data_IF_012251433052
#
_entry.id   IF_012251433052
#
_cell.length_a   1.000
_cell.length_b   1.000
_cell.length_c   1.000
_cell.angle_alpha   90.00
_cell.angle_beta   90.00
_cell.angle_gamma   90.00
#
_symmetry.space_group_name_H-M   'P 1'
#
loop_
_entity.id
_entity.type
_entity.pdbx_description
1 polymer ?
#
# COMPACT_ATOMS: atom_id res chain seq x y z
N UNK A 1 3.31 10.03 15.72
CA UNK A 1 4.48 10.45 15.29
C UNK A 1 5.76 10.87 15.47
N UNK A 2 6.84 10.50 15.17
CA UNK A 2 8.10 11.42 16.18
C UNK A 2 7.84 12.56 15.98
N UNK A 3 8.21 13.22 17.21
CA UNK A 3 7.85 14.50 17.74
C UNK A 3 9.27 14.85 17.54
N UNK A 4 9.42 16.71 16.99
CA UNK A 4 10.86 16.83 16.61
C UNK A 4 10.96 17.42 18.60
N UNK A 5 10.70 17.07 19.82
CA UNK A 5 10.76 17.44 21.19
C UNK A 5 11.10 16.12 21.34
N UNK A 6 11.77 14.92 20.98
CA UNK A 6 12.04 13.35 21.39
C UNK A 6 10.67 12.80 22.42
N UNK A 7 9.51 13.32 22.16
CA UNK A 7 8.32 13.29 22.90
C UNK A 7 7.25 12.63 21.52
N UNK A 8 6.82 11.35 21.16
CA UNK A 8 6.07 11.21 20.41
C UNK A 8 4.51 11.76 20.34
N UNK A 9 4.01 12.00 19.38
CA UNK A 9 2.65 12.77 19.65
C UNK A 9 1.58 12.20 18.85
N UNK A 10 0.80 12.02 19.12
CA UNK A 10 -0.52 11.07 18.91
C UNK A 10 -1.33 12.13 17.80
N UNK A 11 -1.79 11.37 16.96
CA UNK A 11 -2.44 12.36 15.57
C UNK A 11 -3.76 11.23 15.92
N UNK A 12 -4.86 11.79 16.59
CA UNK A 12 -6.33 11.80 16.47
C UNK A 12 -6.95 11.93 14.84
N UNK A 13 -7.36 10.52 14.12
CA UNK A 13 -7.96 10.80 13.12
C UNK A 13 -9.55 10.53 13.62
N UNK A 14 -10.90 10.99 13.16
CA UNK A 14 -12.04 10.82 13.23
C UNK A 14 -12.57 9.76 12.30
N UNK A 15 -13.24 9.09 12.51
CA UNK A 15 -14.12 8.63 11.60
C UNK A 15 -15.09 8.83 10.59
N UNK A 16 -15.31 10.25 10.78
CA UNK A 16 -15.87 10.90 9.49
C UNK A 16 -15.00 11.16 8.68
N UNK A 17 -13.58 11.05 8.42
CA UNK A 17 -13.21 11.19 7.04
C UNK A 17 -12.66 9.91 6.03
N UNK A 18 -13.30 8.55 7.08
CA UNK A 18 -12.84 7.18 6.43
C UNK A 18 -13.87 6.92 5.05
N UNK A 19 -15.48 7.29 5.07
CA UNK A 19 -15.72 7.23 3.89
C UNK A 19 -15.59 7.71 2.74
N UNK A 20 -15.07 9.46 2.81
CA UNK A 20 -14.61 9.71 2.11
C UNK A 20 -12.92 9.74 1.27
N UNK A 21 -12.60 9.23 2.02
CA UNK A 21 -11.33 8.40 1.92
C UNK A 21 -11.46 7.73 0.82
N UNK A 22 -12.66 6.18 1.37
CA UNK A 22 -12.81 5.25 0.58
C UNK A 22 -13.07 5.30 -0.93
N UNK A 23 -13.58 6.53 -0.95
CA UNK A 23 -14.31 7.38 -2.10
C UNK A 23 -13.43 7.63 -3.45
N UNK A 24 -12.71 8.32 -2.54
CA UNK A 24 -11.17 9.09 -3.51
C UNK A 24 -10.40 7.96 -3.58
N UNK A 25 -10.22 7.04 -3.06
CA UNK A 25 -9.32 5.53 -3.55
C UNK A 25 -10.10 4.92 -4.69
N UNK A 26 -11.33 4.23 -4.53
CA UNK A 26 -11.91 3.51 -5.36
C UNK A 26 -12.29 4.55 -6.69
N UNK A 27 -12.31 5.58 -6.77
CA UNK A 27 -12.37 6.70 -7.87
C UNK A 27 -11.08 6.62 -8.82
N UNK A 28 -9.54 6.82 -7.69
CA UNK A 28 -8.57 6.85 -8.61
C UNK A 28 -7.60 5.99 -8.79
N UNK A 29 -7.95 4.50 -8.20
CA UNK A 29 -7.12 3.75 -8.19
C UNK A 29 -8.57 2.27 -8.92
N UNK A 30 -9.96 2.61 -8.66
CA UNK A 30 -10.33 1.78 -9.39
C UNK A 30 -10.72 0.30 -8.86
N UNK A 31 -9.93 0.17 -7.49
CA UNK A 31 -10.17 -1.21 -6.82
C UNK A 31 -12.23 -1.64 -6.48
N UNK A 32 -12.21 -2.86 -6.65
CA UNK A 32 -13.47 -3.26 -6.40
C UNK A 32 -13.68 -4.54 -6.54
N UNK A 33 -15.06 -5.31 -6.39
CA UNK A 33 -15.09 -6.95 -6.28
C UNK A 33 -13.63 -7.30 -7.13
N UNK A 34 -13.12 -8.76 -6.87
CA UNK A 34 -12.16 -9.83 -7.90
C UNK A 34 -11.00 -8.70 -7.61
N UNK A 35 -10.67 -7.71 -7.22
CA UNK A 35 -9.55 -6.86 -7.16
C UNK A 35 -8.78 -7.86 -5.50
N UNK A 36 -6.95 -7.76 -5.58
CA UNK A 36 -6.31 -7.68 -4.43
C UNK A 36 -5.66 -6.91 -3.90
N UNK A 37 -5.70 -6.08 -2.81
CA UNK A 37 -5.26 -5.22 -2.02
C UNK A 37 -4.55 -5.32 -1.72
N UNK A 38 -3.07 -5.10 -1.50
CA UNK A 38 -1.73 -5.40 -0.40
C UNK A 38 -1.86 -4.57 0.99
N UNK A 39 -1.86 -5.16 1.49
CA UNK A 39 -1.84 -5.27 2.77
C UNK A 39 0.04 -5.04 3.61
N UNK A 40 0.58 -4.05 3.10
CA UNK A 40 2.30 -4.03 3.34
C UNK A 40 2.41 -3.12 4.15
N UNK A 41 2.08 -1.62 4.34
CA UNK A 41 2.33 -0.94 5.63
C UNK A 41 2.33 -1.26 7.13
N UNK A 42 2.99 -0.83 7.96
CA UNK A 42 3.03 -1.53 9.54
C UNK A 42 1.69 -1.06 9.87
N UNK A 43 1.17 -1.62 10.88
CA UNK A 43 -0.31 -0.82 11.62
C UNK A 43 -0.05 0.61 12.25
N UNK A 44 1.27 0.78 12.46
CA UNK A 44 1.82 2.13 13.39
C UNK A 44 1.91 2.93 12.63
N UNK A 45 1.44 3.12 10.98
CA UNK A 45 1.36 4.07 9.79
C UNK A 45 0.26 4.38 9.13
N UNK A 46 -0.39 5.41 9.11
CA UNK A 46 -0.95 5.90 8.48
C UNK A 46 -1.91 5.47 7.21
N UNK A 47 -0.80 4.72 6.61
CA UNK A 47 -1.07 3.98 4.62
C UNK A 47 -1.70 2.60 5.16
N UNK A 48 -1.39 1.82 6.09
CA UNK A 48 -2.25 0.70 6.33
C UNK A 48 -3.82 1.08 6.85
N UNK A 49 -3.83 1.60 7.14
CA UNK A 49 -5.74 2.52 7.09
C UNK A 49 -6.03 2.54 5.65
N UNK A 50 -5.00 3.38 4.91
CA UNK A 50 -5.24 3.50 2.97
C UNK A 50 -5.84 2.28 2.62
N UNK A 51 -4.68 0.98 3.21
CA UNK A 51 -4.96 -0.50 2.36
C UNK A 51 -6.07 -1.02 2.20
N UNK A 52 -6.36 -1.01 3.95
CA UNK A 52 -7.31 -1.64 4.70
C UNK A 52 -8.57 -1.31 4.08
N UNK A 53 -8.87 0.58 3.92
CA UNK A 53 -9.96 1.09 3.34
C UNK A 53 -10.08 0.76 1.99
N UNK A 54 -9.32 0.94 1.07
CA UNK A 54 -9.06 0.55 -0.13
C UNK A 54 -9.83 -1.07 -0.08
N UNK A 55 -9.17 -1.72 0.33
CA UNK A 55 -9.49 -3.25 -0.18
C UNK A 55 -11.14 -3.08 0.60
N UNK A 56 -11.90 -2.48 2.06
CA UNK A 56 -12.50 -3.50 2.53
C UNK A 56 -13.74 -2.55 1.97
N UNK A 57 -13.89 -1.12 1.86
CA UNK A 57 -14.71 -0.45 1.11
C UNK A 57 -15.18 -0.44 -0.33
N UNK A 58 -14.27 -1.09 -0.91
CA UNK A 58 -14.73 -1.42 -2.47
C UNK A 58 -15.16 -2.72 -2.88
N UNK A 59 -15.36 -3.51 -1.47
CA UNK A 59 -15.24 -4.89 -1.93
C UNK A 59 -14.09 -5.98 -2.80
N UNK A 60 -12.80 -5.35 -2.44
CA UNK A 60 -11.78 -5.84 -3.00
C UNK A 60 -11.31 -6.91 -1.59
N UNK A 61 -10.30 -7.94 -2.11
CA UNK A 61 -10.09 -8.82 -0.85
C UNK A 61 -8.73 -7.92 -0.59
N UNK A 62 -8.62 -8.21 1.12
CA UNK A 62 -7.29 -7.74 1.45
C UNK A 62 -5.58 -8.69 2.13
N UNK A 63 -4.87 -8.52 1.11
CA UNK A 63 -3.93 -9.70 0.82
C UNK A 63 -2.75 -9.13 1.78
N UNK A 64 -2.61 -10.13 3.19
CA UNK A 64 -1.37 -9.43 4.81
C UNK A 64 0.21 -10.22 4.46
N UNK A 65 0.38 -9.25 3.62
CA UNK A 65 2.00 -9.86 3.74
C UNK A 65 2.90 -9.84 4.84
N UNK A 66 3.35 -11.46 4.74
CA UNK A 66 4.08 -11.60 6.21
C UNK A 66 5.41 -10.92 6.89
N UNK A 67 5.66 -10.87 7.21
CA UNK A 67 7.23 -9.69 7.61
C UNK A 67 8.08 -9.79 7.27
N UNK A 68 8.40 -11.08 7.20
CA UNK A 68 9.69 -12.05 6.51
C UNK A 68 9.50 -11.97 4.70
N UNK A 69 8.46 -11.86 4.20
CA UNK A 69 8.25 -11.80 2.77
C UNK A 69 7.76 -9.95 2.41
N UNK A 70 8.49 -8.95 3.20
CA UNK A 70 8.27 -7.56 2.55
C UNK A 70 9.27 -6.80 1.90
N UNK A 71 10.00 -7.55 1.29
CA UNK A 71 11.32 -7.02 0.12
C UNK A 71 12.03 -8.07 -0.54
N UNK A 72 12.00 -7.35 -1.64
CA UNK A 72 13.10 -8.14 -2.98
C UNK A 72 12.61 -9.76 -3.19
N UNK A 73 12.92 -10.34 -3.21
CA UNK A 73 12.76 -11.93 -4.13
C UNK A 73 11.24 -12.28 -2.97
N UNK A 74 11.05 -12.46 -1.87
CA UNK A 74 10.16 -12.74 -0.84
C UNK A 74 8.88 -12.06 -0.97
N UNK A 75 8.79 -10.87 -1.71
CA UNK A 75 7.55 -10.31 -2.04
C UNK A 75 6.92 -10.35 -3.38
N UNK A 76 8.16 -10.46 -4.07
CA UNK A 76 7.85 -10.49 -5.53
C UNK A 76 6.51 -11.95 -5.79
N UNK A 77 7.59 -13.08 -5.03
CA UNK A 77 6.92 -14.19 -4.78
C UNK A 77 5.21 -13.73 -4.22
N UNK A 78 5.40 -13.57 -3.14
CA UNK A 78 3.96 -12.80 -2.41
C UNK A 78 3.29 -12.63 -3.26
N UNK A 79 3.80 -11.16 -4.09
CA UNK A 79 2.80 -10.37 -5.28
C UNK A 79 2.03 -11.46 -6.17
N UNK A 80 2.80 -12.36 -6.75
CA UNK A 80 2.52 -13.39 -7.39
C UNK A 80 1.58 -14.25 -7.22
N UNK A 81 1.74 -15.18 -6.42
CA UNK A 81 1.30 -15.94 -5.67
C UNK A 81 -0.10 -15.81 -5.16
N UNK A 82 -0.10 -14.61 -4.69
CA UNK A 82 -1.39 -13.82 -4.19
C UNK A 82 -2.48 -13.02 -4.96
N UNK A 83 -1.72 -12.80 -6.43
CA UNK A 83 -2.30 -12.54 -7.22
C UNK A 83 -2.71 -11.04 -7.50
N UNK A 84 -1.71 -9.80 -6.71
CA UNK A 84 -2.00 -8.77 -6.10
C UNK A 84 -2.57 -8.05 -7.27
N UNK A 85 -3.32 -6.75 -6.98
CA UNK A 85 -3.63 -6.24 -8.32
C UNK A 85 -3.86 -4.50 -8.01
N UNK A 86 -3.61 -4.41 -6.78
CA UNK A 86 -3.22 -2.82 -5.94
C UNK A 86 -2.09 -2.93 -4.60
N UNK A 87 -1.17 -2.54 -4.86
CA UNK A 87 0.11 -2.13 -4.07
C UNK A 87 0.60 -1.07 -3.81
N UNK A 88 0.87 -0.36 -2.64
CA UNK A 88 1.30 0.73 -2.20
C UNK A 88 2.43 0.81 -1.28
N UNK A 89 3.84 1.29 -1.93
CA UNK A 89 5.32 0.88 -1.26
C UNK A 89 6.06 2.51 -1.13
N UNK A 90 6.75 2.26 -0.47
CA UNK A 90 8.01 3.16 -0.66
C UNK A 90 8.44 2.82 -1.88
N UNK A 91 9.55 3.97 -2.49
CA UNK A 91 10.28 4.10 -3.36
C UNK A 91 11.69 2.87 -3.12
N UNK A 92 11.43 3.46 -1.72
CA UNK A 92 13.15 2.49 -1.63
C UNK A 92 13.17 0.62 -1.49
N UNK A 93 11.59 0.47 -1.26
CA UNK A 93 11.03 -0.97 -1.64
C UNK A 93 10.86 -1.55 -3.22
N UNK A 94 10.08 -0.28 -3.97
CA UNK A 94 10.17 -0.55 -5.51
C UNK A 94 11.64 -0.66 -5.84
N UNK A 95 12.53 0.01 -5.59
CA UNK A 95 14.08 -0.08 -6.09
C UNK A 95 14.51 -1.48 -5.70
N UNK A 96 14.14 -2.29 -4.96
CA UNK A 96 14.61 -3.53 -3.93
C UNK A 96 14.21 -4.58 -4.86
N UNK A 97 12.49 -3.97 -5.56
CA UNK A 97 12.00 -5.46 -6.48
C UNK A 97 12.43 -5.85 -7.69
N UNK A 98 12.50 -7.28 -8.03
CA UNK A 98 12.86 -7.24 -9.72
C UNK A 98 11.95 -6.84 -10.43
N UNK A 99 12.48 -6.65 -11.74
CA UNK A 99 11.94 -5.67 -12.76
C UNK A 99 10.81 -6.08 -13.60
N UNK A 100 10.62 -7.43 -13.25
CA UNK A 100 9.61 -8.12 -13.39
C UNK A 100 8.13 -8.07 -12.59
N UNK A 101 8.83 -8.13 -11.14
CA UNK A 101 7.90 -8.08 -10.11
C UNK A 101 6.42 -8.07 -9.78
N UNK A 102 6.55 -6.48 -10.73
CA UNK A 102 4.75 -6.08 -10.20
C UNK A 102 4.39 -6.50 -12.03
N UNK A 103 3.23 -7.38 -11.47
CA UNK A 103 2.50 -7.79 -13.37
C UNK A 103 1.75 -6.98 -13.98
N UNK A 104 1.66 -6.55 -15.04
CA UNK A 104 0.68 -5.36 -16.02
C UNK A 104 -0.13 -5.37 -16.03
N UNK A 105 -0.85 -4.23 -15.97
CA UNK A 105 -1.97 -4.26 -15.44
C UNK A 105 -2.37 -4.06 -13.47
N UNK A 106 -1.63 -4.00 -12.93
CA UNK A 106 -1.21 -4.23 -11.10
C UNK A 106 -1.39 -2.38 -11.05
N UNK A 107 -2.12 -2.15 -9.94
CA UNK A 107 -2.10 -0.15 -9.75
C UNK A 107 -1.09 -0.19 -9.19
N UNK A 108 0.33 0.14 -9.23
CA UNK A 108 1.16 0.83 -8.19
C UNK A 108 1.12 2.45 -7.63
N UNK A 109 1.19 2.52 -6.40
CA UNK A 109 0.79 3.56 -5.67
C UNK A 109 2.38 3.64 -4.77
N UNK A 110 3.29 4.71 -5.12
CA UNK A 110 4.33 5.26 -4.84
C UNK A 110 4.44 5.92 -3.60
N UNK A 111 4.84 5.53 -2.55
CA UNK A 111 4.20 6.65 -1.48
C UNK A 111 5.20 6.66 0.00
N UNK A 112 5.40 7.90 0.87
CA UNK A 112 5.96 7.56 1.71
C UNK A 112 7.52 8.30 1.82
N UNK A 113 8.09 8.72 0.49
CA UNK A 113 8.98 8.85 0.12
C UNK A 113 9.63 9.71 -1.00
N UNK A 114 10.42 10.88 -1.31
CA UNK A 114 10.58 11.10 -3.10
C UNK A 114 10.80 10.01 -3.62
N UNK A 115 9.78 9.97 -4.73
CA UNK A 115 10.04 9.20 -5.82
C UNK A 115 10.96 9.74 -6.85
N UNK A 116 12.10 8.96 -7.40
CA UNK A 116 13.14 9.95 -8.40
C UNK A 116 12.19 9.22 -9.55
N UNK A 117 12.48 10.10 -11.20
CA UNK A 117 11.76 10.05 -12.03
C UNK A 117 12.98 8.35 -12.94
N UNK A 118 13.74 8.13 -12.05
CA UNK A 118 14.28 6.78 -13.08
C UNK A 118 13.64 5.42 -12.01
N UNK A 119 12.71 5.32 -11.16
CA UNK A 119 12.10 4.29 -10.33
C UNK A 119 10.25 4.01 -11.23
N UNK A 120 10.40 5.35 -12.13
CA UNK A 120 8.87 5.48 -12.98
C UNK A 120 9.39 5.04 -14.31
N UNK A 121 8.94 3.73 -14.74
CA UNK A 121 9.55 3.07 -15.98
C UNK A 121 8.22 2.64 -16.68
#
# INVERSE_FOLDING_TARGET
>A
TSGSTGRPKGVAVTHTGLPALARTLADAFGAGPGDRVLQFASLSFDTSVWEIVMALFSGAALEIVPADRRLGEPLAAFLAEHRVTHLTVPPAVLAALPEDAVTPGTTLIVAGEACTPALVR
#
